data_IF_338951790203
#
_entry.id   IF_338951790203
#
_cell.length_a   1.000
_cell.length_b   1.000
_cell.length_c   1.000
_cell.angle_alpha   90.00
_cell.angle_beta   90.00
_cell.angle_gamma   90.00
#
_symmetry.space_group_name_H-M   'P 1'
#
loop_
_entity.id
_entity.type
_entity.pdbx_description
1 polymer ?
#
# COMPACT_ATOMS: atom_id res chain seq x y z
N UNK A 1 -6.82 55.34 12.85
CA UNK A 1 -7.25 53.98 12.14
C UNK A 1 -6.49 53.42 11.60
N UNK A 2 -6.42 52.05 12.78
CA UNK A 2 -5.17 51.26 12.51
C UNK A 2 -5.95 49.91 12.33
N UNK A 3 -5.17 49.14 10.58
CA UNK A 3 -5.58 47.96 10.32
C UNK A 3 -4.73 46.93 10.93
N UNK A 4 -5.20 45.90 11.85
CA UNK A 4 -4.82 45.04 12.41
C UNK A 4 -4.76 43.68 11.02
N UNK A 5 -3.75 43.17 10.72
CA UNK A 5 -3.21 42.49 10.47
C UNK A 5 -2.99 40.85 10.74
N UNK A 6 -4.34 40.18 11.01
CA UNK A 6 -4.65 38.77 11.79
C UNK A 6 -3.61 37.77 10.35
N UNK A 7 -2.43 37.46 11.03
CA UNK A 7 -1.60 36.48 10.29
C UNK A 7 -2.18 35.01 11.14
N UNK A 8 -2.91 34.42 10.46
CA UNK A 8 -3.66 33.00 11.01
C UNK A 8 -2.02 31.76 10.44
N UNK A 9 -1.69 31.88 11.38
CA UNK A 9 -0.89 30.59 11.14
C UNK A 9 -1.33 29.34 10.98
N UNK A 10 -2.09 28.99 10.05
CA UNK A 10 -1.91 27.26 9.32
C UNK A 10 -0.24 26.40 9.39
N UNK A 11 -0.08 25.63 10.52
CA UNK A 11 0.82 24.58 10.24
C UNK A 11 0.85 24.00 11.68
N UNK A 12 0.02 22.82 11.94
CA UNK A 12 0.48 22.04 13.05
C UNK A 12 0.29 20.75 13.35
N UNK A 13 -0.71 20.46 12.56
CA UNK A 13 -0.84 19.12 12.62
C UNK A 13 -0.48 17.92 11.75
N UNK A 14 0.16 18.26 10.66
CA UNK A 14 0.86 17.20 9.75
C UNK A 14 1.96 16.91 9.92
N UNK A 15 2.90 18.22 10.97
CA UNK A 15 4.07 17.41 11.29
C UNK A 15 4.36 16.49 12.16
N UNK A 16 3.26 16.26 13.66
CA UNK A 16 3.47 15.41 14.18
C UNK A 16 3.45 13.80 13.75
N UNK A 17 2.67 13.33 12.60
CA UNK A 17 2.34 12.07 12.21
C UNK A 17 3.69 11.94 11.73
N UNK A 18 4.00 12.38 10.91
CA UNK A 18 5.75 12.24 10.06
C UNK A 18 7.10 11.88 10.93
N UNK A 19 7.08 12.62 11.71
CA UNK A 19 8.05 12.58 13.26
C UNK A 19 8.07 10.78 13.99
N UNK A 20 6.98 10.66 14.00
CA UNK A 20 6.47 9.21 14.38
C UNK A 20 7.27 8.13 13.48
N UNK A 21 6.87 8.77 12.48
CA UNK A 21 7.94 7.65 11.37
C UNK A 21 8.81 7.58 11.18
N UNK A 22 9.93 8.92 11.07
CA UNK A 22 11.03 9.30 10.99
C UNK A 22 11.81 8.30 11.89
N UNK A 23 11.28 8.70 13.02
CA UNK A 23 11.94 7.74 14.68
C UNK A 23 12.34 6.43 14.58
N UNK A 24 11.47 5.79 14.19
CA UNK A 24 11.31 4.01 13.99
C UNK A 24 11.96 3.72 12.91
N UNK A 25 11.97 4.66 11.80
CA UNK A 25 13.04 4.04 10.95
C UNK A 25 14.51 4.28 11.35
N UNK A 26 14.69 5.85 11.73
CA UNK A 26 15.94 5.88 12.57
C UNK A 26 16.84 4.58 13.56
N UNK A 27 15.91 4.09 14.97
CA UNK A 27 16.09 3.13 15.17
C UNK A 27 16.43 1.77 14.60
N UNK A 28 15.48 1.44 13.58
CA UNK A 28 15.57 -0.01 12.95
C UNK A 28 17.22 0.37 11.77
N UNK A 29 17.20 1.71 11.62
CA UNK A 29 18.67 1.77 10.74
C UNK A 29 20.08 1.50 11.51
N UNK A 30 19.93 2.04 13.12
CA UNK A 30 20.75 1.77 13.38
C UNK A 30 21.64 0.26 14.56
N UNK A 31 20.13 -0.40 14.43
CA UNK A 31 20.18 -1.68 14.61
C UNK A 31 21.26 -2.91 13.98
N UNK A 32 20.78 -2.71 12.48
CA UNK A 32 21.14 -3.28 11.31
C UNK A 32 22.61 -3.27 11.11
N UNK A 33 23.49 -1.93 11.38
CA UNK A 33 24.97 -1.42 11.52
C UNK A 33 25.79 -2.43 12.60
N UNK A 34 25.52 -3.09 13.41
CA UNK A 34 26.69 -4.10 14.13
C UNK A 34 26.53 -5.50 14.38
N UNK A 35 26.96 -5.61 12.68
CA UNK A 35 27.46 -7.32 12.36
C UNK A 35 28.40 -7.27 10.95
N UNK A 36 29.93 -6.87 11.33
CA UNK A 36 30.57 -7.44 10.46
C UNK A 36 31.99 -7.10 10.70
N UNK A 37 32.52 -8.58 11.35
CA UNK A 37 34.23 -8.68 11.30
C UNK A 37 34.52 -9.91 12.22
N UNK A 38 34.55 -11.05 11.37
CA UNK A 38 36.07 -11.54 11.01
C UNK A 38 36.35 -12.53 10.56
N UNK A 39 37.79 -12.53 9.90
CA UNK A 39 38.29 -13.58 8.73
C UNK A 39 39.03 -14.61 9.64
N UNK A 40 39.09 -15.27 9.28
CA UNK A 40 38.97 -16.78 9.40
C UNK A 40 40.43 -17.50 8.43
N UNK A 41 41.51 -17.50 8.66
CA UNK A 41 42.51 -18.00 7.26
C UNK A 41 42.99 -19.78 7.41
N UNK A 42 42.71 -20.02 6.51
CA UNK A 42 43.34 -21.04 6.08
C UNK A 42 43.59 -22.19 6.41
N UNK A 43 43.24 -23.30 5.35
CA UNK A 43 43.74 -24.84 5.16
C UNK A 43 43.86 -25.25 3.86
N UNK A 44 45.17 -25.59 3.29
CA UNK A 44 44.57 -26.53 2.22
C UNK A 44 44.19 -27.66 2.46
N UNK A 45 43.48 -28.26 0.93
CA UNK A 45 43.19 -29.90 1.16
C UNK A 45 43.18 -30.08 -0.70
N UNK A 46 43.80 -30.64 -1.13
CA UNK A 46 44.47 -30.86 -2.18
C UNK A 46 42.92 -31.75 -2.91
N UNK A 47 43.23 -31.66 -4.30
CA UNK A 47 41.96 -31.89 -5.37
C UNK A 47 41.58 -33.29 -5.37
N UNK A 48 40.35 -34.04 -4.81
CA UNK A 48 39.72 -35.13 -5.32
C UNK A 48 39.25 -35.17 -6.56
N UNK A 49 39.37 -35.90 -7.37
CA UNK A 49 38.66 -36.26 -8.97
C UNK A 49 37.42 -35.97 -9.11
N UNK A 50 36.69 -35.45 -9.94
CA UNK A 50 35.36 -35.30 -10.20
C UNK A 50 34.40 -36.75 -10.43
N UNK A 51 33.69 -36.94 -9.57
CA UNK A 51 32.57 -37.91 -10.21
C UNK A 51 31.43 -37.64 -11.58
N UNK A 52 31.67 -38.60 -12.29
CA UNK A 52 30.95 -38.47 -13.90
C UNK A 52 29.40 -37.56 -13.70
N UNK A 53 29.04 -36.97 -14.83
CA UNK A 53 28.18 -35.93 -14.84
C UNK A 53 26.41 -36.83 -14.65
N UNK A 54 25.91 -36.54 -13.57
CA UNK A 54 24.50 -37.62 -13.59
C UNK A 54 23.93 -36.95 -15.00
N UNK A 55 23.59 -37.76 -15.74
CA UNK A 55 21.98 -37.51 -16.58
C UNK A 55 21.23 -36.41 -16.04
N UNK A 56 20.91 -35.25 -16.56
CA UNK A 56 19.97 -34.59 -15.80
C UNK A 56 18.67 -35.15 -16.29
N UNK A 57 17.77 -35.69 -15.56
CA UNK A 57 16.57 -36.07 -15.55
C UNK A 57 15.44 -34.76 -15.74
N UNK A 58 15.15 -34.56 -16.82
CA UNK A 58 14.32 -33.84 -17.40
C UNK A 58 13.23 -33.95 -16.51
N UNK A 59 12.53 -32.90 -15.27
CA UNK A 59 11.64 -32.52 -15.00
C UNK A 59 11.01 -31.78 -15.54
N UNK A 60 9.67 -32.83 -16.15
CA UNK A 60 8.37 -31.99 -16.66
C UNK A 60 7.48 -30.82 -15.97
N UNK A 61 8.14 -29.60 -16.08
CA UNK A 61 7.38 -28.44 -15.99
C UNK A 61 5.97 -28.79 -15.89
N UNK A 62 5.74 -28.34 -15.09
CA UNK A 62 3.67 -28.55 -14.79
C UNK A 62 3.13 -27.32 -15.85
N UNK A 63 2.42 -27.99 -16.55
CA UNK A 63 1.22 -26.88 -17.80
C UNK A 63 1.25 -25.74 -16.92
N UNK A 64 1.12 -24.42 -17.30
CA UNK A 64 0.20 -23.67 -16.62
C UNK A 64 -0.94 -23.39 -16.33
N UNK A 65 -1.65 -24.17 -15.41
CA UNK A 65 -2.84 -23.84 -15.06
C UNK A 65 -3.60 -22.83 -15.41
N UNK A 66 -4.13 -22.22 -16.57
CA UNK A 66 -5.18 -21.25 -16.72
C UNK A 66 -6.09 -21.17 -15.58
N UNK A 67 -6.02 -20.91 -14.69
CA UNK A 67 -6.78 -20.30 -13.67
C UNK A 67 -7.52 -19.30 -14.38
N UNK A 68 -9.53 -19.33 -14.32
CA UNK A 68 -10.65 -18.39 -15.05
C UNK A 68 -10.23 -16.81 -13.78
N UNK A 69 -10.70 -15.91 -14.52
CA UNK A 69 -10.72 -14.74 -13.50
C UNK A 69 -11.95 -14.96 -12.67
N UNK A 70 -11.64 -14.80 -11.33
CA UNK A 70 -12.59 -15.11 -10.16
C UNK A 70 -12.03 -16.03 -9.18
N UNK A 71 -11.33 -17.21 -10.09
CA UNK A 71 -10.64 -18.68 -8.80
C UNK A 71 -9.52 -18.18 -8.27
N UNK A 72 -9.55 -18.43 -7.36
CA UNK A 72 -8.17 -18.53 -6.57
C UNK A 72 -8.73 -17.79 -4.73
N UNK A 73 -7.71 -18.00 -3.68
CA UNK A 73 -8.30 -17.43 -2.42
C UNK A 73 -8.29 -16.00 -2.40
N UNK A 74 -8.80 -15.30 -1.66
CA UNK A 74 -9.50 -13.78 -1.64
C UNK A 74 -8.15 -13.25 -1.46
N UNK A 75 -8.18 -12.11 -2.09
CA UNK A 75 -7.29 -10.65 -2.20
C UNK A 75 -7.41 -9.86 -0.86
N UNK A 76 -6.59 -10.37 0.01
CA UNK A 76 -6.09 -9.33 1.43
C UNK A 76 -5.97 -7.97 1.03
N UNK A 77 -6.80 -7.04 1.36
CA UNK A 77 -5.86 -5.90 2.26
C UNK A 77 -4.55 -5.77 3.47
N UNK A 78 -3.45 -5.36 2.95
CA UNK A 78 -2.66 -5.34 4.13
C UNK A 78 -1.70 -4.09 4.32
N UNK A 79 -1.28 -3.68 5.01
CA UNK A 79 -0.72 -2.22 5.53
C UNK A 79 0.87 -2.24 4.25
N UNK A 80 1.46 -2.94 3.78
CA UNK A 80 2.73 -2.91 3.23
C UNK A 80 2.44 -3.72 1.57
N UNK A 81 0.98 -3.91 1.42
CA UNK A 81 0.89 -4.31 0.24
C UNK A 81 -0.74 -4.65 -0.02
N UNK A 82 -0.51 -5.68 -1.46
CA UNK A 82 -2.20 -6.39 -1.54
C UNK A 82 -2.40 -7.85 -1.97
N UNK A 83 -2.60 -8.74 -1.11
CA UNK A 83 -2.63 -10.27 -1.73
C UNK A 83 -1.06 -10.66 -1.55
N UNK A 84 -0.61 -11.18 -2.56
CA UNK A 84 0.49 -11.45 -3.02
C UNK A 84 2.06 -10.43 -2.97
N UNK A 85 1.24 -9.44 -3.43
CA UNK A 85 2.45 -8.14 -4.09
C UNK A 85 2.77 -7.05 -2.84
N UNK A 86 3.61 -7.08 -2.42
CA UNK A 86 4.19 -6.11 -1.63
C UNK A 86 5.14 -4.71 -2.12
N UNK A 87 4.74 -3.90 -0.98
CA UNK A 87 5.30 -2.37 -1.77
C UNK A 87 6.62 -2.54 -1.84
N UNK A 88 7.55 -1.84 -2.91
CA UNK A 88 8.31 -2.17 -3.92
C UNK A 88 8.32 -3.39 -5.09
N UNK A 89 7.44 -3.84 -5.02
CA UNK A 89 7.23 -4.96 -6.45
C UNK A 89 6.94 -3.92 -7.68
N UNK A 90 7.47 -4.57 -8.81
CA UNK A 90 7.72 -3.81 -10.06
C UNK A 90 6.31 -3.45 -10.42
N UNK A 91 6.09 -2.77 -11.26
CA UNK A 91 4.64 -2.33 -11.54
C UNK A 91 3.99 -3.33 -12.54
N UNK A 92 4.32 -3.55 -13.73
CA UNK A 92 4.10 -4.60 -14.41
C UNK A 92 3.68 -6.13 -13.96
N UNK A 93 3.88 -6.52 -13.29
CA UNK A 93 3.99 -8.07 -12.55
C UNK A 93 2.45 -7.60 -11.59
N UNK A 94 2.68 -6.82 -11.19
CA UNK A 94 0.90 -5.85 -9.90
C UNK A 94 -0.25 -6.07 -11.13
N UNK A 95 0.34 -5.16 -11.86
CA UNK A 95 -0.89 -5.12 -13.20
C UNK A 95 -1.01 -6.71 -13.36
N UNK A 96 -0.63 -6.95 -13.98
CA UNK A 96 -0.62 -8.23 -14.69
C UNK A 96 -1.50 -9.71 -13.35
N UNK A 97 -0.76 -9.76 -12.37
CA UNK A 97 -1.36 -10.40 -11.29
C UNK A 97 -3.13 -10.20 -11.54
N UNK A 98 -3.59 -8.43 -10.84
CA UNK A 98 -4.36 -7.84 -10.62
C UNK A 98 -5.51 -8.11 -11.44
N UNK A 99 -4.93 -7.86 -12.82
CA UNK A 99 -5.91 -8.12 -14.19
C UNK A 99 -6.24 -9.28 -14.13
N UNK A 100 -5.11 -10.76 -14.32
CA UNK A 100 -5.56 -12.02 -14.20
C UNK A 100 -6.76 -11.87 -13.34
N UNK A 101 -6.66 -11.68 -12.07
CA UNK A 101 -7.98 -11.73 -11.18
C UNK A 101 -8.95 -11.23 -10.90
N UNK A 102 -9.02 -10.07 -11.79
CA UNK A 102 -10.33 -9.17 -12.06
C UNK A 102 -11.01 -8.52 -12.98
N UNK A 103 -10.29 -9.33 -14.21
CA UNK A 103 -9.95 -8.60 -15.79
C UNK A 103 -9.25 -7.51 -15.96
N UNK A 104 -9.12 -6.84 -16.91
CA UNK A 104 -8.60 -5.34 -17.29
C UNK A 104 -9.35 -4.16 -16.22
N UNK A 105 -8.38 -3.25 -16.22
CA UNK A 105 -8.89 -2.52 -14.84
C UNK A 105 -9.53 -1.46 -15.83
N UNK A 106 -10.07 -0.86 -15.21
CA UNK A 106 -11.38 0.22 -15.95
C UNK A 106 -10.36 1.63 -16.12
N UNK A 107 -9.73 1.47 -15.60
CA UNK A 107 -8.59 3.05 -16.03
C UNK A 107 -6.95 2.93 -15.52
N UNK A 108 -6.50 3.45 -16.28
CA UNK A 108 -4.85 3.53 -16.51
C UNK A 108 -4.12 4.82 -17.11
N UNK A 109 -3.44 5.36 -16.00
CA UNK A 109 -3.13 6.43 -16.64
C UNK A 109 -1.94 6.68 -17.31
N UNK A 110 -1.20 5.46 -17.64
CA UNK A 110 0.02 5.19 -18.28
C UNK A 110 0.74 6.31 -16.90
N UNK A 111 2.48 6.47 -17.81
CA UNK A 111 3.09 7.32 -16.85
C UNK A 111 3.17 9.32 -16.96
N UNK A 112 2.74 9.61 -16.21
CA UNK A 112 2.55 10.50 -16.20
C UNK A 112 3.44 11.43 -14.63
N UNK A 113 3.68 12.84 -15.07
CA UNK A 113 4.41 13.70 -13.94
C UNK A 113 3.72 13.46 -12.90
N UNK A 114 4.17 13.45 -11.80
CA UNK A 114 3.82 12.80 -10.69
C UNK A 114 3.30 14.04 -9.71
N UNK A 115 3.66 15.08 -9.72
CA UNK A 115 2.29 16.02 -9.37
C UNK A 115 0.74 16.51 -10.52
N UNK A 116 0.58 15.56 -10.87
CA UNK A 116 -0.66 15.59 -12.34
C UNK A 116 -1.29 14.63 -11.95
N UNK A 117 -1.30 13.88 -11.00
CA UNK A 117 -2.05 12.56 -10.52
C UNK A 117 -3.64 13.22 -9.85
N UNK A 118 -4.77 12.46 -10.29
CA UNK A 118 -5.82 12.47 -9.93
C UNK A 118 -5.87 12.28 -8.04
N UNK A 119 -4.83 11.94 -7.39
CA UNK A 119 -4.70 11.39 -5.85
C UNK A 119 -3.40 12.14 -5.54
N UNK A 120 -3.27 13.38 -5.74
CA UNK A 120 -2.22 14.43 -5.23
C UNK A 120 -0.82 14.57 -5.90
N UNK A 121 -0.05 15.15 -5.43
CA UNK A 121 1.49 15.14 -5.64
C UNK A 121 1.80 13.69 -4.77
N UNK A 122 1.97 12.91 -6.22
CA UNK A 122 2.98 11.37 -5.62
C UNK A 122 4.59 11.24 -5.67
N UNK A 123 5.35 10.95 -4.88
CA UNK A 123 6.60 11.21 -4.76
C UNK A 123 7.20 10.66 -6.25
N UNK A 124 8.62 11.59 -6.49
CA UNK A 124 9.48 11.10 -7.40
C UNK A 124 9.02 12.19 -8.65
N UNK A 125 9.21 11.37 -10.00
CA UNK A 125 9.45 12.43 -11.05
C UNK A 125 7.89 11.97 -11.52
N UNK A 126 7.67 10.64 -11.55
CA UNK A 126 6.51 9.74 -12.50
C UNK A 126 5.91 9.36 -11.88
N UNK A 127 4.29 8.88 -11.82
CA UNK A 127 3.71 8.42 -10.96
C UNK A 127 2.62 7.39 -12.49
N UNK A 128 2.23 6.25 -11.67
CA UNK A 128 1.05 5.85 -12.80
C UNK A 128 0.02 5.02 -11.82
N UNK A 129 -1.60 5.42 -11.81
CA UNK A 129 -2.39 5.07 -11.20
C UNK A 129 -2.91 3.90 -12.19
N UNK A 130 -3.40 3.04 -11.52
CA UNK A 130 -4.29 1.64 -12.19
C UNK A 130 -5.23 1.10 -11.31
N UNK A 131 -6.40 1.64 -11.73
CA UNK A 131 -7.87 1.04 -11.21
C UNK A 131 -8.60 0.17 -11.37
N UNK A 132 -9.33 -0.61 -10.60
CA UNK A 132 -10.34 -1.53 -10.37
C UNK A 132 -11.07 -1.14 -9.78
N UNK A 133 -12.24 -0.22 -10.42
CA UNK A 133 -13.75 -0.03 -9.73
C UNK A 133 -13.94 0.29 -8.15
N UNK A 134 -12.84 1.40 -8.10
CA UNK A 134 -13.50 1.48 -6.34
C UNK A 134 -11.97 1.14 -5.89
N UNK A 135 -11.20 0.14 -6.50
CA UNK A 135 -9.52 0.18 -5.96
C UNK A 135 -8.35 0.65 -6.81
N UNK A 136 -7.33 0.99 -6.45
CA UNK A 136 -6.57 1.50 -7.08
C UNK A 136 -5.16 1.32 -6.74
N UNK A 137 -4.26 0.93 -7.47
CA UNK A 137 -2.51 0.38 -7.36
C UNK A 137 -1.63 1.98 -7.59
N UNK A 138 -0.79 2.69 -6.86
CA UNK A 138 -0.68 3.17 -7.34
C UNK A 138 1.20 3.20 -7.44
N UNK A 139 1.93 3.58 -8.22
CA UNK A 139 3.22 3.04 -8.82
C UNK A 139 4.06 4.83 -9.11
N UNK A 140 5.25 4.42 -8.46
CA UNK A 140 6.04 6.06 -8.32
C UNK A 140 7.30 5.91 -8.79
N UNK A 141 8.66 6.79 -9.26
CA UNK A 141 9.67 6.30 -9.15
C UNK A 141 10.44 7.09 -8.17
N UNK A 142 9.96 7.69 -7.09
CA UNK A 142 10.16 8.42 -6.08
C UNK A 142 10.87 7.67 -5.09
N UNK A 143 11.50 7.77 -4.35
CA UNK A 143 12.15 7.32 -2.90
C UNK A 143 11.43 6.69 -1.98
N UNK A 144 10.88 5.76 -1.52
CA UNK A 144 9.49 4.83 -0.38
C UNK A 144 10.36 3.97 0.31
N UNK A 145 10.03 3.62 1.51
CA UNK A 145 10.14 2.62 2.57
C UNK A 145 10.64 1.03 1.72
N UNK A 146 10.46 1.30 0.76
CA UNK A 146 10.75 -0.53 0.04
C UNK A 146 10.92 -0.54 -1.21
N UNK A 147 11.50 1.13 -1.74
CA UNK A 147 11.59 1.43 -2.83
C UNK A 147 12.39 2.76 -3.19
N UNK A 148 13.88 2.65 -4.08
CA UNK A 148 14.84 3.56 -4.18
C UNK A 148 14.17 4.22 -5.19
N UNK A 149 14.91 5.34 -5.20
CA UNK A 149 14.68 6.77 -6.22
C UNK A 149 14.95 6.33 -7.30
N UNK A 150 14.18 6.42 -8.41
CA UNK A 150 14.73 6.10 -9.85
C UNK A 150 13.63 5.09 -10.79
N UNK A 151 13.73 4.35 -9.44
CA UNK A 151 13.14 2.85 -9.88
C UNK A 151 11.36 2.34 -9.14
N UNK A 152 10.96 2.58 -10.58
CA UNK A 152 9.53 2.21 -11.06
C UNK A 152 8.75 1.52 -9.78
N UNK A 153 8.41 1.49 -8.70
CA UNK A 153 8.06 0.52 -7.86
C UNK A 153 6.57 0.74 -7.28
N UNK A 154 5.52 -0.29 -6.87
CA UNK A 154 4.40 -0.37 -5.91
C UNK A 154 4.48 0.27 -4.59
N UNK A 155 4.38 1.38 -4.84
CA UNK A 155 4.00 2.05 -3.23
C UNK A 155 2.94 2.26 -2.22
N UNK A 156 1.55 1.95 -2.84
CA UNK A 156 0.39 2.60 -1.94
C UNK A 156 -0.74 2.22 -3.04
N UNK A 157 -1.63 2.12 -2.43
CA UNK A 157 -2.74 1.24 -3.02
C UNK A 157 -4.00 2.04 -2.18
N UNK A 158 -5.54 2.57 -2.61
CA UNK A 158 -6.40 2.83 -2.41
C UNK A 158 -7.97 2.14 -2.35
N UNK A 159 -8.88 1.94 -1.50
CA UNK A 159 -9.85 1.53 -1.57
C UNK A 159 -10.98 1.63 -1.22
N UNK A 160 -12.12 2.43 -1.92
CA UNK A 160 -13.23 3.12 -1.20
C UNK A 160 -14.59 3.03 -2.12
N UNK A 161 -15.62 3.69 -0.92
CA UNK A 161 -16.62 3.02 -1.65
C UNK A 161 -17.00 3.97 -2.93
N UNK A 162 -18.13 4.19 -3.91
CA UNK A 162 -18.22 4.77 -4.22
C UNK A 162 -19.20 6.55 -3.30
N UNK A 163 -19.07 7.61 -3.74
CA UNK A 163 -19.56 8.67 -2.73
C UNK A 163 -21.20 7.42 -2.83
N UNK A 164 -21.82 7.70 -1.30
CA UNK A 164 -23.21 7.77 -0.60
C UNK A 164 -23.59 8.31 -1.54
N UNK A 165 -23.30 10.09 -1.20
CA UNK A 165 -24.16 11.18 -1.59
C UNK A 165 -24.06 11.23 -3.29
N UNK A 166 -23.54 10.43 -3.84
CA UNK A 166 -23.91 9.82 -5.44
C UNK A 166 -23.48 8.47 -6.01
N UNK A 167 -24.71 7.86 -5.42
CA UNK A 167 -25.28 6.45 -5.96
C UNK A 167 -25.59 5.81 -7.26
N UNK A 168 -25.64 6.98 -8.28
CA UNK A 168 -24.98 7.10 -9.64
C UNK A 168 -23.80 6.57 -9.77
N UNK A 169 -23.00 6.87 -9.14
CA UNK A 169 -21.42 6.29 -9.33
C UNK A 169 -21.09 4.82 -8.86
N UNK A 170 -22.49 4.17 -8.59
CA UNK A 170 -22.41 2.56 -8.25
C UNK A 170 -22.87 2.13 -9.73
N UNK A 171 -21.61 2.14 -10.64
CA UNK A 171 -22.41 1.36 -11.81
C UNK A 171 -22.20 0.05 -11.85
N UNK A 172 -22.96 -0.42 -10.56
CA UNK A 172 -23.77 -1.82 -10.88
C UNK A 172 -22.62 -3.17 -11.45
N UNK A 173 -21.24 -3.08 -11.05
CA UNK A 173 -20.49 -4.15 -11.22
C UNK A 173 -19.99 -4.64 -10.31
N UNK A 174 -19.56 -5.88 -10.52
CA UNK A 174 -19.05 -6.49 -9.07
C UNK A 174 -17.38 -6.12 -8.67
N UNK A 175 -17.78 -4.84 -8.02
CA UNK A 175 -16.41 -4.59 -7.15
C UNK A 175 -15.34 -5.66 -6.83
N UNK A 176 -14.20 -5.96 -6.90
CA UNK A 176 -13.40 -6.68 -6.35
C UNK A 176 -13.96 -7.01 -4.90
N UNK A 177 -14.07 -8.25 -4.05
CA UNK A 177 -14.69 -7.65 -2.81
C UNK A 177 -13.46 -8.04 -1.88
N UNK A 178 -12.78 -7.10 -1.54
CA UNK A 178 -11.56 -6.97 -0.52
C UNK A 178 -11.16 -6.45 0.93
N UNK A 179 -11.09 -7.50 1.76
CA UNK A 179 -11.32 -7.05 2.89
C UNK A 179 -9.88 -7.02 3.49
N UNK A 180 -9.33 -7.07 4.74
CA UNK A 180 -8.28 -6.88 5.42
C UNK A 180 -8.07 -8.27 6.06
N UNK A 181 -6.92 -8.86 6.91
CA UNK A 181 -7.49 -10.32 7.82
C UNK A 181 -8.22 -10.52 8.39
N UNK A 182 -8.61 -9.23 8.85
CA UNK A 182 -9.41 -8.92 10.13
C UNK A 182 -10.79 -8.54 9.42
N UNK A 183 -11.71 -8.69 8.06
CA UNK A 183 -12.71 -9.08 7.54
C UNK A 183 -12.97 -7.76 7.41
N UNK A 184 -12.29 -6.23 7.82
CA UNK A 184 -12.83 -4.79 7.27
C UNK A 184 -12.43 -4.67 6.01
N UNK A 185 -13.71 -3.96 5.65
CA UNK A 185 -13.83 -3.30 4.33
C UNK A 185 -14.49 -2.39 4.31
N UNK A 186 -14.64 -1.30 2.74
CA UNK A 186 -15.11 0.26 2.91
C UNK A 186 -16.75 -0.60 3.09
N UNK A 187 -17.69 0.84 3.43
CA UNK A 187 -19.05 0.26 4.02
C UNK A 187 -19.38 -0.15 4.86
N UNK A 188 -18.18 -0.49 5.99
CA UNK A 188 -18.60 -1.12 7.01
C UNK A 188 -18.46 -0.08 8.17
N UNK A 189 -19.39 -0.38 9.18
CA UNK A 189 -19.55 1.04 10.73
C UNK A 189 -18.08 1.20 11.23
N UNK A 190 -17.81 1.99 12.18
CA UNK A 190 -16.91 2.69 12.57
C UNK A 190 -16.43 1.28 14.37
N UNK A 191 -18.08 0.82 14.23
CA UNK A 191 -18.07 -0.17 15.38
C UNK A 191 -17.51 -1.37 15.30
N UNK A 192 -17.59 -1.71 13.53
CA UNK A 192 -17.13 -3.08 12.92
C UNK A 192 -15.36 -3.18 12.96
N UNK A 193 -14.81 -1.72 12.54
CA UNK A 193 -13.49 -1.07 13.26
C UNK A 193 -13.04 -1.39 14.59
N UNK A 194 -13.86 -1.00 15.54
CA UNK A 194 -13.73 -1.07 17.07
C UNK A 194 -13.57 -2.48 17.16
N UNK A 195 -14.21 -3.57 16.70
CA UNK A 195 -14.84 -5.15 16.86
C UNK A 195 -12.99 -5.43 16.22
N UNK A 196 -12.75 -5.43 15.12
CA UNK A 196 -11.65 -5.86 14.49
C UNK A 196 -9.95 -5.78 14.91
N UNK A 197 -10.00 -3.96 15.56
CA UNK A 197 -8.90 -3.96 16.02
C UNK A 197 -9.08 -3.15 17.21
N UNK A 198 -10.05 -2.92 18.05
CA UNK A 198 -10.30 -2.77 19.33
C UNK A 198 -9.14 -1.47 19.58
N UNK A 199 -8.27 -1.51 20.86
CA UNK A 199 -6.95 -0.32 20.91
C UNK A 199 -5.94 -0.02 20.53
N UNK A 200 -5.72 -0.87 19.01
CA UNK A 200 -5.07 -0.18 17.82
C UNK A 200 -5.66 0.74 17.00
N UNK A 201 -6.97 0.76 17.19
CA UNK A 201 -7.54 1.55 16.17
C UNK A 201 -7.90 2.83 16.77
N UNK A 202 -6.80 4.01 16.00
CA UNK A 202 -6.73 5.29 16.18
C UNK A 202 -8.42 5.90 15.68
N UNK A 203 -9.11 6.90 16.00
CA UNK A 203 -9.78 7.49 15.44
C UNK A 203 -9.55 9.67 15.40
N UNK A 204 -9.47 9.95 14.37
CA UNK A 204 -9.39 11.24 14.41
C UNK A 204 -10.53 11.80 13.83
N UNK A 205 -10.83 13.30 14.37
CA UNK A 205 -12.20 14.13 13.26
C UNK A 205 -11.05 15.48 13.40
N UNK A 206 -9.94 15.91 12.78
CA UNK A 206 -9.20 17.44 12.92
C UNK A 206 -9.57 17.91 11.11
N UNK A 207 -9.62 19.03 11.64
CA UNK A 207 -9.98 19.82 10.31
C UNK A 207 -8.09 20.03 9.43
N UNK A 208 -8.25 19.98 8.46
CA UNK A 208 -9.12 20.05 7.00
C UNK A 208 -9.80 18.48 7.31
N UNK A 209 -8.91 17.40 7.50
CA UNK A 209 -9.12 16.30 7.28
C UNK A 209 -10.84 15.27 7.09
N UNK A 210 -10.90 15.94 8.07
CA UNK A 210 -12.42 15.19 8.77
C UNK A 210 -12.22 14.03 9.34
N UNK A 211 -13.10 13.54 9.64
CA UNK A 211 -13.32 12.10 10.36
C UNK A 211 -12.47 11.15 9.21
N UNK A 212 -11.63 10.64 10.61
CA UNK A 212 -10.53 9.45 10.13
C UNK A 212 -10.15 8.59 10.77
N UNK A 213 -9.48 7.62 10.16
CA UNK A 213 -9.46 5.72 11.39
C UNK A 213 -7.78 5.73 10.68
N UNK A 214 -6.59 5.78 11.53
CA UNK A 214 -5.30 4.94 11.44
C UNK A 214 -5.49 3.63 12.54
N UNK A 215 -4.50 2.26 11.99
CA UNK A 215 -4.12 1.59 12.54
C UNK A 215 -2.84 0.76 12.23
N UNK A 216 -1.74 0.72 13.18
CA UNK A 216 -1.18 -0.11 13.07
C UNK A 216 -0.66 -1.96 13.32
N UNK A 217 -0.62 -2.20 11.70
CA UNK A 217 -1.14 -4.04 11.67
C UNK A 217 0.36 -4.57 11.76
N UNK A 218 0.84 -5.83 11.91
CA UNK A 218 2.11 -6.59 11.89
C UNK A 218 2.47 -6.11 10.56
N UNK A 219 1.54 -5.83 9.36
CA UNK A 219 1.74 -5.86 8.21
C UNK A 219 2.15 -4.59 7.48
N UNK A 220 1.99 -3.49 8.73
CA UNK A 220 2.24 -2.09 8.67
C UNK A 220 0.92 -1.33 8.93
N UNK A 221 0.95 -0.15 8.37
CA UNK A 221 -0.18 0.79 8.62
C UNK A 221 -1.53 0.88 7.95
N UNK A 222 -2.41 0.56 8.27
CA UNK A 222 -4.02 0.93 7.36
C UNK A 222 -4.45 2.59 7.56
N UNK A 223 -4.78 3.23 7.07
CA UNK A 223 -5.76 4.41 7.20
C UNK A 223 -6.89 4.64 6.55
N UNK A 224 -7.86 5.53 6.79
CA UNK A 224 -8.75 5.51 5.76
C UNK A 224 -9.82 6.96 6.21
N UNK A 225 -10.64 7.53 5.48
CA UNK A 225 -11.81 8.46 6.02
C UNK A 225 -13.14 7.72 6.30
N UNK A 226 -13.74 8.57 7.16
CA UNK A 226 -15.19 7.89 7.78
C UNK A 226 -16.08 9.05 7.21
N UNK A 227 -17.01 8.62 7.63
CA UNK A 227 -18.42 9.58 7.57
C UNK A 227 -18.75 10.50 8.73
N UNK A 228 -18.08 9.21 9.86
CA UNK A 228 -18.33 10.73 11.27
C UNK A 228 -17.51 9.45 12.16
N UNK A 229 -16.89 9.79 13.38
CA UNK A 229 -16.12 8.81 14.22
C UNK A 229 -16.98 7.80 15.46
N UNK A 230 -18.03 8.60 15.19
CA UNK A 230 -19.81 7.48 16.01
C UNK A 230 -19.59 5.96 15.86
N UNK A 231 -20.09 5.46 16.49
CA UNK A 231 -20.09 3.79 16.23
C UNK A 231 -21.14 3.50 15.23
N UNK A 232 -21.86 4.50 14.63
CA UNK A 232 -22.62 4.19 13.48
C UNK A 232 -21.82 4.75 12.04
N UNK A 233 -20.81 5.91 12.23
CA UNK A 233 -19.86 6.21 10.93
C UNK A 233 -19.63 5.17 9.95
N UNK A 234 -19.62 5.59 8.84
CA UNK A 234 -18.58 4.12 8.02
C UNK A 234 -17.90 4.75 7.41
N UNK A 235 -17.14 3.63 6.65
CA UNK A 235 -15.73 3.51 5.83
C UNK A 235 -15.94 3.84 4.64
N UNK A 236 -15.47 5.06 3.81
CA UNK A 236 -15.27 5.50 2.99
C UNK A 236 -14.30 5.19 2.05
N UNK A 237 -13.01 5.67 2.58
CA UNK A 237 -12.06 4.90 2.03
C UNK A 237 -10.97 3.87 3.22
N UNK A 238 -10.21 3.09 2.74
CA UNK A 238 -8.94 2.29 3.26
C UNK A 238 -7.90 2.41 2.24
N UNK A 239 -6.48 3.23 2.96
CA UNK A 239 -5.71 3.19 2.12
C UNK A 239 -4.01 2.51 3.02
N UNK A 240 -3.34 2.09 1.84
CA UNK A 240 -1.99 1.98 2.42
C UNK A 240 -0.52 2.03 1.90
N UNK A 241 0.36 2.17 3.02
CA UNK A 241 1.54 3.00 2.05
C UNK A 241 2.12 4.58 1.96
N UNK A 242 2.35 4.94 1.08
CA UNK A 242 3.17 6.40 1.25
C UNK A 242 2.02 7.58 1.17
N UNK A 243 0.81 7.11 0.84
CA UNK A 243 0.09 7.89 -0.38
C UNK A 243 0.66 8.85 -1.62
N UNK A 244 0.32 9.90 -1.85
CA UNK A 244 -0.19 11.20 -2.93
C UNK A 244 -0.60 12.03 -1.92
N UNK A 245 0.02 12.92 -1.23
CA UNK A 245 -0.89 13.92 -0.83
C UNK A 245 0.42 14.98 -0.65
N UNK A 246 -0.28 16.26 -0.82
CA UNK A 246 0.46 17.68 -0.94
C UNK A 246 1.03 17.58 0.37
N UNK A 247 2.13 17.91 0.44
CA UNK A 247 2.79 18.97 1.82
C UNK A 247 1.83 20.28 2.24
#
# INVERSE_FOLDING_TARGET
MAALALIVLFGGGAVALVRVADRQNAERAAKGAASTTEPSAGLDRRPNAPPPPATPATTARPAPTTALPGEGPPVVLKGDGIGAFIFGANPDQVIAGLTLRWGPPDGDTGWVPAGTTAYGACPGNVARAVNWRGFAVLFSDGATPRGPAGVRHFFTWEYQVDDPAHPALDRGGNRPALRTANGVTVGVTVATLQKAWGQALELFDEPPGGPQFGVETPEGALYGSLTGTDPAGIVKTIVAGGGCGGD
#
